data_IF_669794656605
#
_entry.id   IF_669794656605
#
_cell.length_a   1.000
_cell.length_b   1.000
_cell.length_c   1.000
_cell.angle_alpha   90.00
_cell.angle_beta   90.00
_cell.angle_gamma   90.00
#
_symmetry.space_group_name_H-M   'P 1'
#
loop_
_entity.id
_entity.type
_entity.pdbx_description
1 polymer ?
#
# COMPACT_ATOMS: atom_id res chain seq x y z
N UNK A 1 7.64 0.10 2.07
CA UNK A 1 6.48 0.29 0.97
C UNK A 1 4.97 0.71 1.18
N UNK A 2 4.54 1.22 0.92
CA UNK A 2 2.69 1.48 1.17
C UNK A 2 2.09 1.46 0.17
N UNK A 3 1.51 0.89 -0.57
CA UNK A 3 -0.09 0.74 -1.62
C UNK A 3 -1.44 1.89 -0.93
N UNK A 4 -1.66 2.50 -1.43
CA UNK A 4 -2.69 2.91 -0.89
C UNK A 4 -3.03 3.56 -2.01
N UNK A 5 -4.51 2.82 -2.52
CA UNK A 5 -5.12 3.36 -4.27
C UNK A 5 -6.20 4.47 -3.78
N UNK A 6 -6.71 5.38 -4.87
CA UNK A 6 -7.91 5.89 -4.43
C UNK A 6 -9.03 5.11 -5.26
N UNK A 7 -9.73 4.99 -4.32
CA UNK A 7 -10.93 4.81 -4.27
C UNK A 7 -11.82 5.62 -5.40
N UNK A 8 -12.55 5.99 -6.36
CA UNK A 8 -13.68 6.65 -6.79
C UNK A 8 -15.00 6.59 -6.28
N UNK A 9 -15.54 7.75 -6.57
CA UNK A 9 -17.10 8.14 -5.73
C UNK A 9 -18.22 6.93 -6.16
N UNK A 10 -18.03 5.56 -6.60
CA UNK A 10 -18.79 5.56 -7.51
C UNK A 10 -19.96 4.37 -6.45
N UNK A 11 -20.31 4.30 -5.18
CA UNK A 11 -20.84 3.29 -4.77
C UNK A 11 -21.37 3.87 -3.89
N UNK A 12 -22.93 3.80 -3.26
CA UNK A 12 -23.68 4.75 -2.52
C UNK A 12 -23.59 4.58 -1.28
N UNK A 13 -23.27 5.38 -0.65
CA UNK A 13 -23.23 5.56 0.77
C UNK A 13 -22.40 6.96 1.28
N UNK A 14 -23.54 8.01 1.13
CA UNK A 14 -23.66 8.78 2.00
C UNK A 14 -22.28 10.11 1.72
N UNK A 15 -22.93 11.34 1.84
CA UNK A 15 -22.37 12.50 1.68
C UNK A 15 -21.73 12.97 2.73
N UNK A 16 -20.13 12.55 3.22
CA UNK A 16 -19.30 12.90 4.33
C UNK A 16 -18.71 11.16 4.79
N UNK A 17 -18.33 10.40 3.82
CA UNK A 17 -17.27 9.17 4.76
C UNK A 17 -16.05 9.81 5.08
N UNK A 18 -15.16 9.21 5.73
CA UNK A 18 -13.79 8.93 6.32
C UNK A 18 -12.96 8.95 5.14
N UNK A 19 -13.37 7.82 4.35
CA UNK A 19 -12.60 7.09 4.08
C UNK A 19 -11.30 7.88 2.99
N UNK A 20 -11.81 9.20 2.24
CA UNK A 20 -10.69 9.58 2.04
C UNK A 20 -9.74 10.56 2.59
N UNK A 21 -10.44 10.81 3.58
CA UNK A 21 -9.26 11.40 4.89
C UNK A 21 -8.30 10.27 5.29
N UNK A 22 -8.46 9.54 5.80
CA UNK A 22 -7.69 8.60 5.98
C UNK A 22 -6.40 8.01 4.58
N UNK A 23 -7.34 8.10 3.92
CA UNK A 23 -5.81 7.53 2.60
C UNK A 23 -5.42 8.60 2.24
N UNK A 24 -5.92 9.77 2.47
CA UNK A 24 -4.95 11.01 2.93
C UNK A 24 -4.04 11.48 3.67
N UNK A 25 -4.03 11.16 5.10
CA UNK A 25 -3.59 10.81 5.89
C UNK A 25 -2.30 10.12 5.97
N UNK A 26 -2.82 8.91 5.13
CA UNK A 26 -1.70 7.73 5.00
C UNK A 26 -0.57 7.73 4.30
N UNK A 27 -1.33 8.19 3.01
CA UNK A 27 -0.30 8.97 1.81
C UNK A 27 0.97 9.84 2.43
N UNK A 28 0.18 10.84 3.31
CA UNK A 28 0.93 11.91 3.71
C UNK A 28 1.89 11.52 4.93
N UNK A 29 1.70 10.75 5.60
CA UNK A 29 2.43 9.99 6.61
C UNK A 29 3.83 9.10 6.00
N UNK A 30 3.03 8.50 5.07
CA UNK A 30 4.24 7.87 4.43
C UNK A 30 5.06 8.46 3.49
N UNK A 31 4.85 10.18 2.69
CA UNK A 31 5.91 10.69 2.42
C UNK A 31 6.85 11.44 3.86
N UNK A 32 5.86 11.88 4.42
CA UNK A 32 7.13 12.28 5.54
C UNK A 32 8.08 11.32 6.01
N UNK A 33 7.27 10.54 6.38
CA UNK A 33 8.63 9.31 6.84
C UNK A 33 9.60 8.93 5.87
N UNK A 34 9.48 9.20 4.82
CA UNK A 34 9.83 8.82 3.30
C UNK A 34 9.76 7.01 3.35
N UNK A 35 8.97 7.11 3.54
CA UNK A 35 8.55 5.83 3.05
C UNK A 35 7.72 5.71 1.46
N UNK A 36 8.26 5.06 0.44
CA UNK A 36 7.43 4.98 -0.59
C UNK A 36 6.41 4.41 -0.54
N UNK A 37 5.20 5.11 -1.22
CA UNK A 37 3.38 5.25 -1.43
C UNK A 37 3.33 4.89 -3.19
N UNK A 38 2.68 3.77 -3.22
CA UNK A 38 2.53 3.56 -4.96
C UNK A 38 0.79 3.92 -4.47
N UNK A 39 0.11 4.45 -5.53
CA UNK A 39 -1.29 5.24 -5.38
C UNK A 39 -2.18 4.21 -6.64
N UNK A 40 -1.07 3.35 -7.43
CA UNK A 40 -1.65 2.67 -9.12
C UNK A 40 -1.76 1.31 -8.21
N UNK A 41 -2.72 0.46 -8.71
CA UNK A 41 -2.35 -1.18 -8.89
C UNK A 41 -1.37 -1.61 -10.14
N UNK A 42 -1.23 -0.72 -10.75
CA UNK A 42 -0.54 -1.25 -12.11
C UNK A 42 0.88 -0.80 -11.85
N UNK A 43 0.91 0.63 -11.28
CA UNK A 43 2.56 0.54 -10.38
C UNK A 43 3.20 -0.18 -9.23
N UNK A 44 2.26 -0.70 -8.59
CA UNK A 44 2.57 -2.03 -7.61
C UNK A 44 3.03 -3.52 -8.48
N UNK A 45 1.97 -4.21 -9.63
CA UNK A 45 2.42 -4.94 -10.32
C UNK A 45 3.55 -5.03 -11.02
N UNK A 46 3.96 -3.86 -11.66
CA UNK A 46 4.98 -3.42 -12.64
C UNK A 46 6.75 -3.69 -11.00
N UNK A 47 6.28 -2.74 -10.62
CA UNK A 47 7.16 -3.45 -9.00
C UNK A 47 7.26 -4.73 -8.75
N UNK A 48 6.59 -5.13 -8.37
CA UNK A 48 6.64 -6.57 -8.05
C UNK A 48 7.01 -7.27 -9.36
N UNK A 49 6.87 -7.82 -9.86
CA UNK A 49 7.65 -8.00 -11.62
C UNK A 49 9.06 -8.00 -11.68
N UNK A 50 9.37 -6.90 -11.71
CA UNK A 50 10.43 -6.32 -11.82
C UNK A 50 11.80 -6.93 -10.60
N UNK A 51 10.83 -6.66 -9.23
CA UNK A 51 11.75 -7.37 -8.02
C UNK A 51 12.20 -8.87 -8.08
N UNK A 52 10.85 -9.47 -8.23
CA UNK A 52 10.70 -11.14 -8.42
C UNK A 52 11.59 -11.41 -9.58
N UNK A 53 11.97 -10.19 -10.59
CA UNK A 53 13.37 -11.11 -11.58
C UNK A 53 14.58 -10.29 -11.10
N UNK A 54 14.62 -9.56 -10.05
CA UNK A 54 15.90 -9.45 -9.57
C UNK A 54 16.64 -9.65 -8.45
N UNK A 55 15.42 -10.29 -7.79
CA UNK A 55 15.77 -11.16 -6.69
C UNK A 55 15.20 -12.56 -6.39
N UNK A 56 16.23 -13.21 -5.62
CA UNK A 56 15.91 -14.72 -5.40
C UNK A 56 15.06 -14.49 -4.02
N UNK A 57 14.76 -13.42 -3.32
CA UNK A 57 14.53 -13.24 -1.57
C UNK A 57 13.46 -12.58 -1.51
N UNK A 58 12.24 -12.33 -2.77
CA UNK A 58 11.11 -11.92 -2.11
C UNK A 58 10.49 -13.19 -1.07
N UNK A 59 10.28 -12.99 0.19
CA UNK A 59 9.50 -13.38 1.19
C UNK A 59 8.03 -12.22 1.23
N UNK A 60 7.19 -13.40 1.46
CA UNK A 60 5.85 -12.89 2.01
C UNK A 60 5.38 -13.87 3.04
N UNK A 61 4.84 -12.29 3.87
CA UNK A 61 4.54 -12.35 5.56
C UNK A 61 3.49 -12.28 5.81
N UNK A 62 2.30 -12.51 6.40
CA UNK A 62 1.88 -11.50 7.15
C UNK A 62 2.31 -10.79 8.52
N UNK A 63 1.73 -9.62 8.64
CA UNK A 63 1.68 -8.93 9.71
C UNK A 63 2.06 -9.41 10.80
N UNK A 64 1.52 -10.56 11.24
CA UNK A 64 1.37 -10.86 12.36
C UNK A 64 2.81 -11.66 12.15
N UNK A 65 3.59 -12.97 11.74
CA UNK A 65 4.98 -13.85 11.28
C UNK A 65 5.95 -12.50 11.32
N UNK A 66 5.62 -11.21 10.55
CA UNK A 66 6.72 -10.26 10.61
C UNK A 66 7.18 -9.32 11.64
N UNK A 67 6.18 -9.52 12.97
CA UNK A 67 6.07 -8.88 13.93
C UNK A 67 6.90 -10.00 15.08
N UNK A 68 6.77 -11.12 14.72
CA UNK A 68 6.99 -12.13 15.71
C UNK A 68 7.99 -12.55 15.38
N UNK A 69 8.78 -11.91 14.19
CA UNK A 69 9.91 -12.53 13.57
C UNK A 69 10.18 -14.18 13.35
N UNK A 70 8.91 -14.91 13.11
CA UNK A 70 8.58 -16.06 13.01
C UNK A 70 8.45 -16.53 11.76
N UNK A 71 9.09 -17.32 11.09
CA UNK A 71 9.50 -18.06 9.67
C UNK A 71 8.51 -19.13 9.51
#
# INVERSE_FOLDING_TARGET
LVINTMTGTNGSGEAGRPVMKDGFEIRRAAVERRIPCLTSLDTAAALLESAVTAAGDLEVRTITEWREGVA
#
